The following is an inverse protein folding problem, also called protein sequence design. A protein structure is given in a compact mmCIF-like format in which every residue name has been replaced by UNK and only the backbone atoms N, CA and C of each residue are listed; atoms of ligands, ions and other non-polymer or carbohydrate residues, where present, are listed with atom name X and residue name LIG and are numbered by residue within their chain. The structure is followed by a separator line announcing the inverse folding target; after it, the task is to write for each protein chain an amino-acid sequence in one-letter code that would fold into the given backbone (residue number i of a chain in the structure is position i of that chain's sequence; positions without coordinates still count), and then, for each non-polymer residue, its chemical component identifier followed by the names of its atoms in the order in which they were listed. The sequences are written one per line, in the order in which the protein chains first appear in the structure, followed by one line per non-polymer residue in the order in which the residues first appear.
data_IF_281567997489
#
_entry.id   IF_281567997489
#
_cell.length_a   1.000
_cell.length_b   1.000
_cell.length_c   1.000
_cell.angle_alpha   90.00
_cell.angle_beta   90.00
_cell.angle_gamma   90.00
#
_symmetry.space_group_name_H-M   'P 1'
#
loop_
_entity.id
_entity.type
_entity.pdbx_description
1 polymer ?
#
# COMPACT_ATOMS: atom_id res chain seq x y z
N UNK A 1 -44.10 66.25 -45.93
CA UNK A 1 -43.20 66.48 -45.04
C UNK A 1 -43.05 65.32 -44.86
N UNK A 2 -41.23 64.90 -44.89
CA UNK A 2 -40.64 63.60 -45.33
C UNK A 2 -40.20 63.30 -43.91
N UNK A 3 -40.82 61.95 -43.40
CA UNK A 3 -40.17 61.51 -41.81
C UNK A 3 -38.94 60.13 -42.40
N UNK A 4 -37.86 60.48 -41.75
CA UNK A 4 -36.37 59.98 -42.09
C UNK A 4 -36.58 58.53 -40.98
N UNK A 5 -36.23 57.50 -41.57
CA UNK A 5 -35.99 56.13 -41.30
C UNK A 5 -34.36 56.19 -40.63
N UNK A 6 -34.62 55.43 -39.31
CA UNK A 6 -33.27 55.79 -38.86
C UNK A 6 -33.01 53.84 -38.65
N UNK A 7 -32.66 53.52 -38.90
CA UNK A 7 -31.65 52.29 -39.53
C UNK A 7 -31.10 51.57 -38.04
N UNK A 8 -31.20 51.01 -37.16
CA UNK A 8 -30.82 50.34 -36.43
C UNK A 8 -30.04 49.18 -36.35
N UNK A 9 -28.29 49.02 -36.97
CA UNK A 9 -27.53 47.80 -37.64
C UNK A 9 -27.70 47.59 -35.40
N UNK A 10 -28.11 46.38 -35.05
CA UNK A 10 -27.77 45.19 -34.25
C UNK A 10 -26.42 44.17 -34.21
N UNK A 11 -25.35 44.73 -33.69
CA UNK A 11 -23.99 44.18 -33.98
C UNK A 11 -24.78 42.71 -32.48
N UNK A 12 -24.83 41.61 -33.04
CA UNK A 12 -24.58 40.23 -32.07
C UNK A 12 -22.99 40.62 -31.87
N UNK A 13 -22.46 40.51 -30.96
CA UNK A 13 -21.46 39.93 -30.48
C UNK A 13 -21.64 38.76 -29.98
N UNK A 14 -20.99 37.15 -30.71
CA UNK A 14 -21.12 36.54 -30.40
C UNK A 14 -19.67 36.52 -29.80
N UNK A 15 -20.43 36.07 -28.33
CA UNK A 15 -19.18 35.85 -27.65
C UNK A 15 -18.22 34.19 -27.59
N UNK A 16 -17.47 33.33 -28.14
CA UNK A 16 -16.85 32.09 -28.25
C UNK A 16 -16.52 32.11 -26.54
N UNK A 17 -17.21 31.12 -25.86
CA UNK A 17 -16.59 30.60 -24.86
C UNK A 17 -15.58 29.56 -25.31
N UNK A 18 -13.77 29.91 -25.30
CA UNK A 18 -13.42 28.94 -25.44
C UNK A 18 -13.11 28.34 -23.65
N UNK A 19 -13.61 26.66 -23.95
CA UNK A 19 -13.16 25.82 -22.72
C UNK A 19 -12.25 25.24 -22.87
N UNK A 20 -11.37 25.81 -22.38
CA UNK A 20 -10.14 25.16 -22.08
C UNK A 20 -10.02 23.85 -21.45
N UNK A 21 -10.45 22.90 -21.56
CA UNK A 21 -10.61 21.33 -21.00
C UNK A 21 -9.01 21.31 -21.06
N UNK A 22 -8.52 21.34 -19.81
CA UNK A 22 -7.38 20.90 -18.90
C UNK A 22 -7.73 19.67 -18.52
N UNK A 23 -6.77 18.57 -19.64
CA UNK A 23 -6.56 17.24 -19.44
C UNK A 23 -5.63 17.12 -18.15
N UNK A 24 -6.11 16.89 -16.96
CA UNK A 24 -5.15 16.74 -15.94
C UNK A 24 -5.31 14.90 -16.64
N UNK A 25 -3.41 15.22 -17.05
CA UNK A 25 -2.71 14.28 -17.38
C UNK A 25 -2.51 13.47 -16.01
N UNK A 26 -3.31 12.23 -15.39
CA UNK A 26 -3.49 11.28 -14.59
C UNK A 26 -1.74 10.83 -14.43
N UNK A 27 -0.94 11.17 -13.98
CA UNK A 27 0.71 10.54 -13.92
C UNK A 27 0.33 8.78 -13.89
N UNK A 28 0.22 8.38 -15.37
CA UNK A 28 -0.03 7.31 -15.54
C UNK A 28 1.15 6.15 -14.77
N UNK A 29 1.12 6.00 -13.47
CA UNK A 29 1.92 4.94 -12.75
C UNK A 29 2.02 3.82 -12.90
N UNK A 30 2.71 3.79 -14.19
CA UNK A 30 3.34 2.27 -14.68
C UNK A 30 3.34 1.33 -13.95
N UNK A 31 2.24 0.33 -13.61
CA UNK A 31 2.55 -1.03 -13.10
C UNK A 31 3.65 -1.56 -13.57
N UNK A 32 4.55 -2.14 -12.64
CA UNK A 32 6.06 -3.22 -13.41
C UNK A 32 5.51 -4.22 -13.52
N UNK A 33 4.29 -4.87 -12.84
CA UNK A 33 3.87 -6.62 -13.29
C UNK A 33 2.93 -6.96 -13.65
N UNK A 34 1.92 -5.64 -12.79
CA UNK A 34 0.40 -5.87 -12.86
C UNK A 34 -0.31 -5.66 -14.16
N UNK A 35 -1.73 -5.49 -14.41
CA UNK A 35 -2.29 -5.07 -15.22
C UNK A 35 -3.10 -3.83 -14.57
N UNK A 36 -3.27 -2.79 -14.99
CA UNK A 36 -4.23 -1.58 -14.22
C UNK A 36 -5.78 -2.63 -13.63
N UNK A 37 -5.56 -2.63 -12.35
CA UNK A 37 -7.54 -2.94 -11.97
C UNK A 37 -7.69 -4.25 -11.40
N UNK A 38 -6.27 -5.13 -11.78
CA UNK A 38 -6.16 -6.76 -11.52
C UNK A 38 -4.77 -6.60 -10.57
N UNK A 39 -5.24 -7.41 -9.37
CA UNK A 39 -6.59 -7.36 -8.76
C UNK A 39 -7.31 -6.01 -8.42
N UNK A 40 -8.55 -6.41 -8.74
CA UNK A 40 -9.22 -5.06 -8.05
C UNK A 40 -9.44 -4.88 -6.94
N UNK A 41 -9.09 -4.35 -5.79
CA UNK A 41 -9.41 -4.27 -4.61
C UNK A 41 -10.40 -3.85 -3.94
N UNK A 42 -11.36 -3.08 -5.03
CA UNK A 42 -12.99 -2.85 -4.64
C UNK A 42 -13.65 -3.96 -4.48
N UNK A 43 -13.76 -4.58 -5.76
CA UNK A 43 -14.40 -6.40 -6.03
C UNK A 43 -14.21 -7.39 -5.20
N UNK A 44 -12.60 -6.83 -4.41
CA UNK A 44 -12.10 -8.65 -3.49
C UNK A 44 -12.33 -8.48 -2.50
N UNK A 45 -12.02 -6.75 -1.80
CA UNK A 45 -12.36 -6.87 -0.38
C UNK A 45 -13.64 -6.52 0.02
N UNK A 46 -14.51 -7.85 1.68
CA UNK A 46 -15.35 -7.04 1.72
C UNK A 46 -15.69 -4.99 2.69
N UNK A 47 -16.64 -4.65 2.44
CA UNK A 47 -16.33 -2.96 3.04
C UNK A 47 -16.06 -3.17 4.57
N UNK A 48 -15.06 -2.27 4.86
CA UNK A 48 -15.13 -2.15 6.05
C UNK A 48 -16.24 -2.01 7.12
N UNK A 49 -16.00 -2.08 8.36
CA UNK A 49 -17.15 -1.88 9.31
C UNK A 49 -17.49 -0.37 9.51
N UNK A 50 -19.01 -0.44 8.82
CA UNK A 50 -19.92 0.75 9.38
C UNK A 50 -19.63 1.47 10.62
N UNK A 51 -19.55 2.94 10.50
CA UNK A 51 -19.05 3.55 11.64
C UNK A 51 -20.06 3.44 13.01
N UNK A 52 -21.54 2.96 12.40
CA UNK A 52 -21.99 2.62 13.88
C UNK A 52 -22.26 1.35 14.00
N UNK A 53 -21.36 0.33 13.75
CA UNK A 53 -21.76 -1.03 13.84
C UNK A 53 -20.83 -1.38 15.31
N UNK A 54 -20.99 -2.44 15.82
CA UNK A 54 -20.99 -3.19 16.98
C UNK A 54 -19.42 -3.57 16.47
N UNK A 55 -19.30 -4.16 15.09
CA UNK A 55 -17.52 -4.33 14.21
C UNK A 55 -17.09 -2.83 14.53
N UNK A 56 -17.13 -2.32 14.31
CA UNK A 56 -16.60 -1.14 14.48
C UNK A 56 -16.15 -0.29 15.75
N UNK A 57 -17.20 -0.92 16.69
CA UNK A 57 -16.64 -0.40 18.13
C UNK A 57 -15.66 -1.60 18.46
N UNK A 58 -15.85 -2.59 17.97
CA UNK A 58 -14.70 -4.14 18.40
C UNK A 58 -13.53 -3.32 18.20
N UNK A 59 -13.31 -3.06 16.66
CA UNK A 59 -12.57 -2.94 16.47
C UNK A 59 -11.65 -1.75 17.11
N UNK A 60 -12.16 -0.54 17.49
CA UNK A 60 -11.70 0.51 18.08
C UNK A 60 -11.39 0.16 19.28
N UNK A 61 -12.31 -0.69 19.90
CA UNK A 61 -11.77 -1.05 21.44
C UNK A 61 -10.13 -1.65 21.46
N UNK A 62 -10.16 -2.56 20.48
CA UNK A 62 -9.01 -3.26 20.32
C UNK A 62 -7.72 -2.05 19.82
N UNK A 63 -7.68 -1.36 19.16
CA UNK A 63 -7.12 -0.16 18.77
C UNK A 63 -6.25 0.27 20.32
N UNK A 64 -7.45 1.05 21.31
CA UNK A 64 -7.28 1.31 22.00
C UNK A 64 -6.59 0.80 23.39
N UNK A 65 -7.16 -0.83 23.87
CA UNK A 65 -6.52 -1.52 24.54
C UNK A 65 -5.32 -1.84 24.04
N UNK A 66 -4.41 -2.41 22.81
CA UNK A 66 -3.26 -2.45 22.29
C UNK A 66 -2.41 -1.12 22.00
N UNK A 67 -2.81 0.39 22.00
CA UNK A 67 -1.79 1.20 22.29
C UNK A 67 -1.51 1.56 23.04
N UNK A 68 -2.47 1.52 24.50
CA UNK A 68 -2.18 1.45 25.55
C UNK A 68 -1.59 0.64 26.50
N UNK A 69 -1.39 -0.65 25.71
CA UNK A 69 -0.41 -1.54 26.49
C UNK A 69 0.77 -1.09 25.49
N UNK A 70 1.01 -0.52 24.68
CA UNK A 70 2.01 -1.24 24.03
C UNK A 70 3.15 0.15 24.36
N UNK A 71 4.29 -0.82 24.72
CA UNK A 71 5.24 -0.07 25.69
C UNK A 71 6.23 0.63 24.64
N UNK A 72 7.14 1.31 25.23
CA UNK A 72 8.20 2.39 24.05
C UNK A 72 9.09 1.59 23.05
N UNK A 73 9.62 0.38 23.57
CA UNK A 73 10.16 -0.56 22.11
C UNK A 73 9.69 -1.04 21.19
N UNK A 74 7.98 -0.88 21.94
CA UNK A 74 6.71 -1.66 20.52
C UNK A 74 6.71 -0.29 19.78
N UNK A 75 6.49 1.00 20.04
CA UNK A 75 6.40 1.63 19.44
C UNK A 75 7.51 2.40 18.81
N UNK A 76 8.79 2.75 18.76
CA UNK A 76 9.83 2.66 18.36
C UNK A 76 9.88 1.50 17.53
N UNK A 77 9.62 0.50 17.26
CA UNK A 77 9.62 -0.59 16.75
C UNK A 77 8.56 -0.40 15.23
N UNK A 78 7.65 0.10 16.03
CA UNK A 78 6.28 0.33 14.80
C UNK A 78 6.76 1.71 14.39
N UNK A 79 7.80 2.49 14.43
CA UNK A 79 8.03 3.82 13.74
C UNK A 79 8.94 3.62 13.39
N UNK A 80 10.07 2.67 13.57
CA UNK A 80 11.09 2.45 12.68
C UNK A 80 10.96 1.66 10.96
N UNK A 81 9.79 0.99 11.01
CA UNK A 81 9.06 0.58 10.18
C UNK A 81 8.27 1.52 9.60
N UNK A 82 8.88 2.63 9.49
CA UNK A 82 7.57 3.61 8.70
C UNK A 82 8.09 3.65 7.25
N UNK A 83 9.16 3.96 7.06
CA UNK A 83 9.76 2.86 5.39
C UNK A 83 10.45 2.08 6.04
N UNK A 84 10.25 0.56 4.76
CA UNK A 84 10.61 -0.27 4.87
C UNK A 84 10.97 -0.85 3.36
N UNK A 85 11.99 -1.94 3.79
CA UNK A 85 11.88 -3.00 2.59
C UNK A 85 12.53 -3.99 2.37
N UNK A 86 12.60 -4.55 1.52
CA UNK A 86 12.49 -5.99 1.89
C UNK A 86 13.85 -6.50 2.81
N UNK A 87 14.59 -5.49 3.09
CA UNK A 87 15.81 -5.93 4.00
C UNK A 87 15.49 -5.52 5.24
N UNK A 88 14.13 -5.07 5.98
CA UNK A 88 13.52 -5.55 7.03
C UNK A 88 13.15 -7.26 7.63
N UNK A 89 13.51 -7.85 6.15
CA UNK A 89 13.40 -9.06 6.66
C UNK A 89 14.82 -9.81 7.29
N UNK A 90 15.76 -9.24 6.95
CA UNK A 90 17.11 -9.77 7.29
C UNK A 90 17.16 -10.65 8.87
N UNK A 91 16.32 -10.01 9.63
CA UNK A 91 16.13 -11.20 11.23
C UNK A 91 15.66 -11.94 10.87
N UNK A 92 14.84 -12.43 9.80
CA UNK A 92 13.86 -13.90 9.43
C UNK A 92 15.10 -14.79 8.74
N UNK A 93 15.97 -13.79 7.69
CA UNK A 93 16.37 -14.48 6.40
C UNK A 93 17.80 -14.97 7.22
N UNK A 94 18.19 -13.98 7.84
CA UNK A 94 20.37 -14.06 8.09
C UNK A 94 21.05 -12.58 7.94
N UNK A 95 22.22 -12.99 8.64
CA UNK A 95 22.92 -11.70 8.30
C UNK A 95 23.21 -11.36 7.02
N UNK A 96 23.46 -12.97 5.92
CA UNK A 96 24.07 -12.25 4.76
C UNK A 96 22.68 -11.52 3.62
N UNK A 97 21.46 -11.39 4.16
CA UNK A 97 20.49 -10.96 3.36
C UNK A 97 20.67 -9.08 3.52
N UNK A 98 21.45 -8.21 2.95
CA UNK A 98 21.76 -7.22 3.06
C UNK A 98 21.94 -5.99 1.33
N UNK A 99 20.99 -4.85 1.62
CA UNK A 99 20.86 -4.64 0.42
C UNK A 99 22.10 -4.66 -0.38
N UNK A 100 23.65 -4.14 0.30
CA UNK A 100 24.79 -3.68 -0.10
C UNK A 100 25.12 -5.15 -1.53
N UNK A 101 24.62 -5.77 -0.72
CA UNK A 101 25.15 -7.05 -1.89
C UNK A 101 24.55 -7.84 -2.85
N UNK A 102 23.15 -7.68 -2.91
CA UNK A 102 21.72 -7.83 -3.46
C UNK A 102 20.98 -6.51 -4.37
N UNK A 103 21.76 -6.29 -5.45
CA UNK A 103 21.46 -5.40 -6.36
C UNK A 103 20.01 -5.78 -7.23
N UNK A 104 20.05 -6.74 -7.68
CA UNK A 104 18.68 -7.21 -8.47
C UNK A 104 17.68 -7.57 -7.48
N UNK A 105 17.96 -8.09 -5.95
CA UNK A 105 16.88 -8.10 -5.33
C UNK A 105 16.17 -6.92 -5.01
N UNK A 106 17.17 -5.67 -4.54
CA UNK A 106 16.40 -4.30 -4.78
C UNK A 106 15.96 -4.05 -5.71
N UNK A 107 16.16 -4.10 -6.73
CA UNK A 107 15.29 -3.17 -7.83
C UNK A 107 14.06 -4.10 -8.24
N UNK A 108 14.01 -5.42 -8.05
CA UNK A 108 12.72 -6.07 -7.60
C UNK A 108 12.08 -6.29 -7.30
N UNK A 109 12.02 -6.09 -5.63
CA UNK A 109 11.37 -5.77 -4.48
C UNK A 109 10.96 -4.40 -4.48
N UNK A 110 11.57 -3.33 -5.11
CA UNK A 110 11.07 -1.77 -5.13
C UNK A 110 9.95 -2.26 -6.23
N UNK A 111 10.06 -3.20 -7.38
CA UNK A 111 8.86 -2.33 -8.31
C UNK A 111 7.74 -3.66 -7.57
N UNK A 112 7.87 -4.77 -6.96
CA UNK A 112 6.93 -5.55 -6.44
C UNK A 112 6.04 -4.53 -5.24
N UNK A 113 7.07 -4.03 -4.33
CA UNK A 113 6.32 -2.55 -3.50
C UNK A 113 5.61 -1.49 -4.21
N UNK A 114 6.04 -1.38 -5.14
CA UNK A 114 5.46 0.23 -5.71
C UNK A 114 4.07 -0.63 -6.68
N UNK A 115 4.32 -1.74 -7.22
CA UNK A 115 2.88 -2.37 -7.67
C UNK A 115 1.51 -2.11 -6.51
N UNK A 116 2.42 -2.92 -5.59
CA UNK A 116 1.37 -3.56 -3.89
C UNK A 116 0.85 -2.01 -3.64
N UNK A 117 1.53 -1.30 -3.35
CA UNK A 117 1.22 0.24 -2.88
C UNK A 117 0.13 1.08 -3.95
N UNK A 118 0.40 0.82 -4.96
CA UNK A 118 -0.52 1.35 -6.12
C UNK A 118 -1.77 0.44 -6.35
N UNK A 119 -1.87 -0.69 -6.16
CA UNK A 119 -3.39 -1.19 -5.86
C UNK A 119 -3.93 -1.16 -4.29
N UNK A 120 -3.18 -0.95 -3.55
CA UNK A 120 -3.63 -0.57 -1.91
C UNK A 120 -4.18 0.93 -2.29
N UNK A 121 -3.57 1.95 -2.74
CA UNK A 121 -4.28 3.01 -2.61
C UNK A 121 -5.29 3.00 -3.48
N UNK A 122 -5.72 2.43 -4.44
CA UNK A 122 -6.87 2.26 -5.07
C UNK A 122 -8.28 2.08 -4.71
N UNK A 123 -7.87 1.11 -3.30
CA UNK A 123 -8.78 0.30 -2.59
C UNK A 123 -9.16 1.45 -1.42
N UNK A 124 -8.07 2.29 -0.83
CA UNK A 124 -7.99 3.54 0.18
C UNK A 124 -9.07 4.72 -0.43
N UNK A 125 -8.77 4.88 -2.03
CA UNK A 125 -9.77 6.12 -2.56
C UNK A 125 -11.09 5.01 -2.83
N UNK A 126 -11.36 4.21 -2.99
CA UNK A 126 -12.29 3.41 -2.64
C UNK A 126 -13.48 3.68 -1.79
N UNK A 127 -12.97 2.95 -0.63
CA UNK A 127 -13.68 2.65 0.71
C UNK A 127 -13.67 3.92 2.14
N UNK A 128 -12.57 4.56 1.29
CA UNK A 128 -12.70 6.20 2.59
C UNK A 128 -12.76 5.82 4.15
N UNK A 129 -12.39 4.98 4.58
CA UNK A 129 -12.15 4.63 5.92
C UNK A 129 -11.56 5.48 6.78
N UNK A 130 -12.09 6.60 7.67
CA UNK A 130 -11.35 6.82 8.52
C UNK A 130 -10.38 6.39 9.21
N UNK A 131 -8.96 7.20 9.62
CA UNK A 131 -7.84 6.43 10.32
C UNK A 131 -8.76 6.39 12.09
N UNK A 132 -8.06 5.64 13.31
CA UNK A 132 -8.54 5.31 14.25
C UNK A 132 -8.60 7.11 14.94
N UNK A 133 -7.47 7.71 14.89
CA UNK A 133 -7.01 9.13 15.53
C UNK A 133 -8.01 9.91 15.06
N UNK A 134 -8.38 9.72 13.92
CA UNK A 134 -9.51 10.64 13.43
C UNK A 134 -10.53 10.73 13.97
N UNK A 135 -11.13 9.64 14.49
CA UNK A 135 -12.37 9.33 15.36
C UNK A 135 -12.26 9.21 16.81
N UNK A 136 -11.08 9.04 17.36
CA UNK A 136 -10.70 9.20 18.71
C UNK A 136 -9.33 10.49 18.67
N UNK A 137 -9.81 11.34 19.30
CA UNK A 137 -8.35 12.12 18.68
C UNK A 137 -7.44 11.99 19.91
N UNK A 138 -7.26 11.65 21.33
CA UNK A 138 -6.73 10.71 21.96
C UNK A 138 -5.90 9.45 21.94
N UNK A 139 -5.78 8.92 20.35
CA UNK A 139 -5.19 7.90 20.03
C UNK A 139 -3.98 9.33 19.02
N UNK A 140 -4.25 10.18 18.60
CA UNK A 140 -3.05 11.17 17.98
C UNK A 140 -1.64 10.92 17.98
N UNK A 141 -0.43 10.72 17.69
CA UNK A 141 0.67 10.32 18.22
C UNK A 141 1.69 10.66 16.73
N UNK A 142 2.40 11.39 16.85
CA UNK A 142 3.55 11.49 16.20
C UNK A 142 3.16 12.26 14.80
N UNK A 143 3.43 12.26 13.57
CA UNK A 143 3.22 13.02 12.11
C UNK A 143 1.83 11.78 11.57
N UNK A 144 0.47 12.39 11.39
CA UNK A 144 -0.57 12.32 10.71
C UNK A 144 -0.63 11.71 9.29
N UNK A 145 -1.43 10.67 9.04
CA UNK A 145 -1.17 10.11 7.75
C UNK A 145 -2.57 11.06 6.92
N UNK A 146 -2.21 11.00 5.45
CA UNK A 146 -3.35 11.58 4.74
C UNK A 146 -4.24 10.92 4.38
N UNK A 147 -3.52 9.62 4.24
CA UNK A 147 -4.63 8.47 3.22
C UNK A 147 -5.78 7.67 4.65
N UNK A 148 -6.27 7.15 3.93
CA UNK A 148 -7.49 6.43 4.13
C UNK A 148 -7.18 5.54 4.91
N UNK A 149 -7.57 4.12 6.03
CA UNK A 149 -7.14 3.70 7.12
C UNK A 149 -7.45 2.55 5.88
N UNK A 150 -8.40 2.25 5.16
CA UNK A 150 -8.72 0.63 4.82
C UNK A 150 -8.47 0.38 3.26
N UNK A 151 -7.85 -0.89 3.03
CA UNK A 151 -7.07 -1.55 3.75
C UNK A 151 -6.10 -1.18 4.31
N UNK A 152 -4.72 -1.81 5.06
CA UNK A 152 -3.30 -1.02 5.48
C UNK A 152 -2.29 -1.22 4.29
N UNK A 153 -1.83 -0.17 4.32
CA UNK A 153 -0.75 -0.52 2.72
C UNK A 153 0.58 -1.00 3.67
N UNK A 154 0.66 -1.26 5.36
CA UNK A 154 2.02 -1.48 5.88
C UNK A 154 1.46 -2.98 5.42
N UNK A 155 0.55 -3.36 6.44
CA UNK A 155 0.24 -4.61 6.08
C UNK A 155 -0.29 -5.59 4.51
N UNK A 156 -0.43 -4.79 3.90
CA UNK A 156 -0.38 -5.26 2.30
C UNK A 156 0.64 -5.43 2.15
N UNK A 157 1.93 -4.58 1.83
CA UNK A 157 3.35 -3.91 0.82
C UNK A 157 4.15 -5.14 1.84
N UNK A 158 3.83 -5.24 3.14
CA UNK A 158 5.32 -6.16 3.95
C UNK A 158 4.75 -7.18 3.96
N UNK A 159 3.11 -8.16 3.55
CA UNK A 159 2.46 -9.06 3.21
C UNK A 159 2.87 -9.85 2.08
N UNK A 160 2.82 -8.51 1.01
CA UNK A 160 3.40 -9.27 -0.28
C UNK A 160 4.98 -9.03 -0.77
N UNK A 161 5.72 -8.63 0.06
CA UNK A 161 7.34 -8.54 0.14
C UNK A 161 7.47 -10.42 0.59
N UNK A 162 6.87 -10.31 1.40
CA UNK A 162 7.15 -11.63 2.53
C UNK A 162 6.62 -12.88 1.53
N UNK A 163 5.60 -12.82 0.67
CA UNK A 163 4.85 -13.80 0.20
C UNK A 163 5.88 -14.40 -0.81
N UNK A 164 6.87 -13.49 -2.02
CA UNK A 164 7.41 -12.92 -2.79
C UNK A 164 8.97 -13.71 -2.05
N UNK A 165 9.66 -13.28 -0.86
CA UNK A 165 10.53 -13.76 -0.48
C UNK A 165 10.48 -15.05 0.06
N UNK A 166 9.39 -15.65 0.75
CA UNK A 166 9.18 -17.20 0.98
C UNK A 166 8.96 -18.44 0.18
N UNK A 167 8.74 -17.86 -0.85
CA UNK A 167 8.69 -18.37 -2.46
C UNK A 167 10.33 -18.86 -3.10
N UNK A 168 11.07 -17.41 -2.28
CA UNK A 168 12.50 -17.05 -3.08
C UNK A 168 13.12 -18.38 -1.92
N UNK A 169 12.63 -17.94 -0.80
CA UNK A 169 13.48 -18.83 -0.02
C UNK A 169 12.89 -19.69 1.40
N UNK A 170 12.06 -20.85 0.79
CA UNK A 170 11.12 -21.80 1.54
C UNK A 170 11.39 -22.06 2.86
N UNK A 171 12.77 -22.45 3.21
CA UNK A 171 13.74 -22.86 4.20
C UNK A 171 13.18 -21.98 5.15
N UNK A 172 13.05 -20.34 5.43
CA UNK A 172 12.83 -19.33 6.28
C UNK A 172 11.07 -18.94 6.11
N UNK A 173 10.47 -19.53 4.99
CA UNK A 173 8.85 -19.00 5.04
C UNK A 173 8.03 -18.67 6.21
N UNK A 174 8.34 -19.39 7.36
CA UNK A 174 7.05 -19.25 8.56
C UNK A 174 8.05 -18.05 9.12
N UNK A 175 8.82 -18.25 9.30
CA UNK A 175 9.45 -16.89 10.34
C UNK A 175 9.30 -15.64 8.94
N UNK A 176 9.68 -15.42 7.60
CA UNK A 176 9.24 -14.55 7.33
C UNK A 176 7.65 -14.03 7.66
N UNK A 177 7.26 -14.66 6.86
CA UNK A 177 5.45 -14.48 7.22
C UNK A 177 5.26 -14.07 8.37
N UNK A 178 5.48 -14.52 9.42
CA UNK A 178 5.60 -14.00 10.66
C UNK A 178 6.13 -12.68 11.22
N UNK A 179 6.85 -12.20 10.67
CA UNK A 179 7.49 -10.99 10.75
C UNK A 179 6.61 -10.17 9.95
N UNK A 180 6.03 -10.60 9.09
CA UNK A 180 5.16 -9.36 8.23
C UNK A 180 3.53 -9.33 9.08
N UNK A 181 3.39 -10.50 9.55
CA UNK A 181 2.18 -10.35 9.94
C UNK A 181 2.56 -9.40 11.64
N UNK A 182 3.62 -9.41 12.07
CA UNK A 182 4.14 -8.60 13.10
C UNK A 182 4.54 -6.94 12.96
N UNK A 183 4.72 -6.77 11.05
CA UNK A 183 4.51 -5.08 10.76
C UNK A 183 3.51 -4.95 10.89
N UNK A 184 2.55 -5.84 10.34
CA UNK A 184 1.40 -5.08 9.71
C UNK A 184 0.46 -4.56 11.43
N UNK A 185 0.73 -5.48 12.48
CA UNK A 185 0.77 -5.20 13.92
C UNK A 185 0.93 -4.16 14.50
N UNK A 186 2.11 -3.32 14.41
CA UNK A 186 2.39 -2.50 14.52
C UNK A 186 1.62 -1.30 14.47
N UNK A 187 1.34 -1.24 13.34
CA UNK A 187 0.15 -0.16 13.06
C UNK A 187 -1.22 -0.26 13.93
N UNK A 188 -1.32 -0.96 14.22
CA UNK A 188 -2.67 -0.98 15.36
C UNK A 188 -1.98 -0.71 16.56
N UNK A 189 -0.80 -0.82 17.31
CA UNK A 189 0.13 -0.51 18.59
C UNK A 189 0.64 0.88 18.28
N UNK A 190 0.77 1.98 17.25
CA UNK A 190 0.29 3.08 17.03
C UNK A 190 -0.81 3.73 16.84
N UNK A 191 -2.05 2.98 16.24
CA UNK A 191 -3.18 3.30 16.14
C UNK A 191 -3.43 3.87 15.11
N UNK A 192 -2.53 3.55 14.47
CA UNK A 192 -2.80 4.19 12.67
C UNK A 192 -3.60 3.32 11.58
N UNK A 193 -3.99 2.02 11.71
CA UNK A 193 -5.11 1.31 11.49
C UNK A 193 -5.77 0.62 12.31
N UNK A 194 -7.09 0.34 12.14
CA UNK A 194 -7.86 -0.98 12.89
C UNK A 194 -7.52 -2.04 12.58
N UNK A 195 -7.66 -3.17 13.74
CA UNK A 195 -7.79 -5.08 13.27
C UNK A 195 -8.26 -5.33 11.58
N UNK A 196 -9.18 -5.15 11.53
CA UNK A 196 -9.59 -5.11 10.15
C UNK A 196 -9.37 -4.51 8.65
N UNK A 197 -8.42 -3.57 9.16
CA UNK A 197 -7.27 -2.89 7.95
C UNK A 197 -6.52 -3.82 7.70
N UNK A 198 -5.73 -4.44 8.27
CA UNK A 198 -4.36 -5.10 8.70
C UNK A 198 -5.13 -6.49 7.92
N UNK A 199 -6.19 -7.17 8.62
CA UNK A 199 -6.69 -8.55 7.73
C UNK A 199 -7.20 -8.12 6.03
N UNK A 200 -7.79 -7.49 5.89
CA UNK A 200 -7.72 -6.92 4.38
C UNK A 200 -6.68 -6.62 3.99
N UNK A 201 -5.75 -5.79 4.24
CA UNK A 201 -4.46 -5.67 3.56
C UNK A 201 -4.07 -7.44 3.31
N UNK A 202 -4.07 -8.16 4.46
CA UNK A 202 -3.30 -9.83 3.83
C UNK A 202 -4.22 -10.73 2.99
N UNK A 203 -5.23 -10.06 2.89
CA UNK A 203 -6.20 -10.74 1.68
C UNK A 203 -5.55 -9.89 0.49
N UNK A 204 -5.59 -8.95 0.33
CA UNK A 204 -4.89 -8.01 -1.14
C UNK A 204 -3.85 -8.65 -1.29
N UNK A 205 -2.75 -8.76 -0.33
CA UNK A 205 -1.63 -9.09 -0.35
C UNK A 205 -1.26 -10.33 -0.85
N UNK A 206 -2.03 -11.69 -1.13
CA UNK A 206 -2.59 -12.63 -1.59
C UNK A 206 -2.74 -13.00 -2.39
N UNK A 207 -3.74 -11.95 -3.17
CA UNK A 207 -4.35 -11.68 -4.45
C UNK A 207 -3.48 -10.91 -5.53
N UNK A 208 -2.47 -9.71 -4.78
CA UNK A 208 -1.46 -9.15 -5.48
C UNK A 208 -0.15 -10.26 -6.00
N UNK A 209 0.17 -10.88 -5.15
CA UNK A 209 1.38 -12.22 -5.04
C UNK A 209 0.82 -13.28 -5.90
N UNK A 210 -0.26 -13.60 -6.36
CA UNK A 210 -1.10 -14.22 -7.30
C UNK A 210 -1.06 -14.15 -8.60
N UNK A 211 -1.20 -12.95 -8.72
CA UNK A 211 -1.53 -11.98 -10.13
C UNK A 211 0.09 -12.10 -10.61
N UNK A 212 1.12 -11.67 -9.84
CA UNK A 212 2.45 -11.42 -10.54
C UNK A 212 3.12 -12.64 -10.81
N UNK A 213 2.24 -13.88 -10.12
CA UNK A 213 2.93 -15.30 -11.15
C UNK A 213 2.07 -15.72 -12.22
N UNK A 214 1.20 -14.39 -12.46
CA UNK A 214 0.97 -14.44 -14.42
C UNK A 214 1.50 -13.97 -15.11
N UNK A 215 2.73 -12.87 -14.79
CA UNK A 215 3.51 -11.75 -15.24
C UNK A 215 4.91 -12.43 -15.99
N UNK A 216 5.11 -12.75 -17.01
CA UNK A 216 6.42 -13.16 -17.75
C UNK A 216 7.61 -12.27 -17.45
N UNK A 217 7.18 -11.15 -17.13
CA UNK A 217 8.14 -10.18 -16.99
C UNK A 217 8.35 -10.37 -15.33
N UNK A 218 7.59 -10.89 -14.22
CA UNK A 218 8.07 -10.94 -13.02
C UNK A 218 8.57 -12.10 -12.74
N UNK A 219 8.07 -13.15 -13.63
CA UNK A 219 8.93 -14.75 -13.30
C UNK A 219 10.29 -14.61 -13.97
N UNK A 220 10.64 -13.60 -14.35
CA UNK A 220 12.17 -13.53 -15.65
C UNK A 220 12.93 -13.33 -14.52
N UNK A 221 12.46 -11.61 -13.52
CA UNK A 221 13.30 -11.25 -13.01
C UNK A 221 13.65 -12.06 -11.26
N UNK A 222 12.58 -12.97 -11.19
CA UNK A 222 12.17 -13.68 -10.46
C UNK A 222 13.55 -15.17 -9.71
N UNK A 223 13.21 -15.29 -10.96
CA UNK A 223 14.65 -16.18 -11.87
C UNK A 223 16.14 -15.79 -11.09
N UNK A 224 16.02 -14.32 -11.80
CA UNK A 224 17.44 -13.67 -11.57
C UNK A 224 17.66 -13.43 -10.08
N UNK A 225 16.84 -13.30 -9.50
CA UNK A 225 16.69 -13.13 -7.88
C UNK A 225 16.94 -14.10 -7.37
N UNK A 226 16.54 -15.52 -7.62
CA UNK A 226 16.62 -16.28 -7.20
C UNK A 226 18.27 -17.03 -7.30
N UNK A 227 18.89 -16.67 -8.62
CA UNK A 227 20.36 -17.01 -8.60
C UNK A 227 21.16 -16.49 -7.83
N UNK A 228 20.92 -14.91 -7.92
CA UNK A 228 22.00 -13.96 -6.72
C UNK A 228 22.02 -14.31 -5.49
N UNK A 229 20.63 -14.72 -4.82
CA UNK A 229 20.10 -14.97 -3.33
C UNK A 229 20.88 -16.49 -3.02
N UNK A 230 20.99 -17.20 -4.51
CA UNK A 230 21.30 -18.28 -3.91
C UNK A 230 23.20 -18.31 -3.87
N UNK A 231 23.71 -17.46 -4.76
CA UNK A 231 24.89 -17.14 -4.47
C UNK A 231 25.41 -16.65 -3.10
N UNK A 232 24.89 -15.39 -2.80
CA UNK A 232 24.76 -14.77 -2.06
C UNK A 232 25.19 -15.56 -0.67
N UNK A 233 23.76 -16.60 -0.44
CA UNK A 233 24.00 -17.76 0.60
C UNK A 233 24.99 -18.46 0.27
N UNK A 234 25.52 -19.18 -0.26
CA UNK A 234 27.07 -19.78 -0.39
C UNK A 234 28.04 -19.15 0.03
N UNK A 235 28.33 -17.78 -0.55
CA UNK A 235 29.48 -16.58 -0.20
C UNK A 235 29.36 -16.39 1.40
N UNK A 236 28.14 -16.79 1.77
CA UNK A 236 28.19 -16.38 3.30
C UNK A 236 28.63 -17.37 4.29
N UNK A 237 28.98 -19.23 3.71
CA UNK A 237 29.34 -20.11 4.52
C UNK A 237 30.90 -19.97 4.27
N UNK A 238 31.46 -19.31 3.20
CA UNK A 238 32.89 -19.35 2.83
C UNK A 238 33.07 -18.90 3.92
#
# INVERSE_FOLDING_TARGET
MRISMFNRRQFLAAFAIVVLATSVLAQDSSLNFLTTGDPDAAELLPPPPALDSVEQSADMETVKSVYHAANDTDKNAAYSEKKFTVYNFTGAVGPWFVETNLPKTTAFFEKVQTDAETVTDVGKDFFKRPRPYTTDPTLENGKLEKSFSYPSGHSTESMVLALVLADLLPDQHDAIIAHARTMGWHRVQIARHYPTDIYAGRVLARAIASQFKKSDAFEKEFAEVRAELKTAKEASHN
#
